data_IF_383245704410
#
_entry.id   IF_383245704410
#
_cell.length_a   1.000
_cell.length_b   1.000
_cell.length_c   1.000
_cell.angle_alpha   90.00
_cell.angle_beta   90.00
_cell.angle_gamma   90.00
#
_symmetry.space_group_name_H-M   'P 1'
#
loop_
_entity.id
_entity.type
_entity.pdbx_description
1 polymer ?
#
# COMPACT_ATOMS: atom_id res chain seq x y z
N UNK A 1 -2.70 20.42 -11.29
CA UNK A 1 -3.30 20.57 -10.13
C UNK A 1 -3.58 18.83 -10.41
N UNK A 2 -4.56 18.42 -11.38
CA UNK A 2 -5.35 17.15 -12.07
C UNK A 2 -4.46 16.04 -12.48
N UNK A 3 -3.50 16.33 -13.02
CA UNK A 3 -2.29 15.49 -13.28
C UNK A 3 -1.60 15.25 -12.37
N UNK A 4 -1.29 15.74 -10.95
CA UNK A 4 -0.94 15.25 -9.64
C UNK A 4 -2.46 14.35 -8.75
N UNK A 5 -3.35 14.32 -9.10
CA UNK A 5 -4.66 13.52 -8.69
C UNK A 5 -4.48 12.23 -9.63
N UNK A 6 -4.06 12.31 -10.62
CA UNK A 6 -3.66 11.25 -11.78
C UNK A 6 -3.45 10.26 -11.08
N UNK A 7 -1.44 11.09 -10.67
CA UNK A 7 -0.48 10.44 -10.67
C UNK A 7 -0.82 9.89 -9.01
N UNK A 8 -1.13 10.42 -8.25
CA UNK A 8 -1.44 10.10 -6.94
C UNK A 8 -2.45 8.36 -7.21
N UNK A 9 -3.34 8.59 -7.68
CA UNK A 9 -4.56 7.80 -7.70
C UNK A 9 -4.13 6.37 -8.45
N UNK A 10 -2.53 6.86 -9.56
CA UNK A 10 -2.61 5.58 -10.09
C UNK A 10 -1.53 4.76 -9.30
N UNK A 11 -0.67 5.67 -8.87
CA UNK A 11 0.24 4.87 -7.83
C UNK A 11 -0.32 4.30 -6.63
N UNK A 12 -1.24 4.72 -6.14
CA UNK A 12 -2.15 3.81 -4.73
C UNK A 12 -2.99 2.67 -5.63
N UNK A 13 -3.59 2.95 -6.37
CA UNK A 13 -4.01 1.71 -7.17
C UNK A 13 -3.64 0.83 -7.79
N UNK A 14 -2.54 0.91 -8.14
CA UNK A 14 -1.09 0.10 -8.62
C UNK A 14 -0.80 -0.94 -7.43
N UNK A 15 -0.03 -0.11 -6.77
CA UNK A 15 -0.04 -0.04 -5.36
C UNK A 15 -1.25 -1.37 -4.59
N UNK A 16 -2.07 -0.91 -4.46
CA UNK A 16 -3.18 -2.00 -4.04
C UNK A 16 -3.38 -3.17 -4.72
N UNK A 17 -3.49 -2.96 -6.13
CA UNK A 17 -3.62 -4.06 -6.84
C UNK A 17 -2.62 -4.84 -6.82
N UNK A 18 -1.00 -5.16 -6.70
CA UNK A 18 0.34 -5.38 -6.04
C UNK A 18 -0.26 -6.11 -4.71
N UNK A 19 -0.54 -5.54 -3.66
CA UNK A 19 -0.66 -5.84 -2.37
C UNK A 19 -1.74 -6.90 -2.67
N UNK A 20 -3.32 -6.69 -3.26
CA UNK A 20 -4.05 -7.47 -3.48
C UNK A 20 -3.89 -8.58 -4.07
N UNK A 21 -3.42 -8.33 -4.77
CA UNK A 21 -2.73 -10.08 -5.88
C UNK A 21 -2.16 -10.69 -5.31
N UNK A 22 -1.07 -10.24 -4.37
CA UNK A 22 -0.30 -10.96 -3.52
C UNK A 22 -0.58 -11.76 -2.34
N UNK A 23 -1.78 -11.48 -2.04
CA UNK A 23 -2.67 -12.48 -1.04
C UNK A 23 -3.35 -12.86 -1.37
N UNK A 24 -4.40 -12.50 -2.37
CA UNK A 24 -5.20 -13.71 -3.09
C UNK A 24 -4.96 -14.75 -3.98
N UNK A 25 -3.92 -14.59 -5.00
CA UNK A 25 -3.42 -15.50 -5.48
C UNK A 25 -3.29 -17.01 -5.78
N UNK A 26 -3.61 -17.52 -3.97
CA UNK A 26 -4.21 -18.64 -3.90
C UNK A 26 -4.13 -18.72 -2.56
N UNK A 27 -4.96 -19.98 -1.78
CA UNK A 27 -4.97 -20.18 -0.10
C UNK A 27 -3.71 -20.41 0.37
N UNK A 28 -2.50 -20.61 -0.41
CA UNK A 28 -1.25 -20.60 0.68
C UNK A 28 -1.62 -19.65 0.49
N UNK A 29 -1.19 -18.04 -0.48
CA UNK A 29 -0.40 -16.91 -0.04
C UNK A 29 -1.73 -16.11 0.89
N UNK A 30 -2.62 -16.48 1.04
CA UNK A 30 -4.02 -16.21 2.32
C UNK A 30 -3.28 -16.10 3.37
N UNK A 31 -3.42 -17.70 3.52
CA UNK A 31 -3.07 -18.47 4.78
C UNK A 31 -1.69 -17.77 5.25
N UNK A 32 -0.26 -17.55 4.40
CA UNK A 32 0.75 -16.92 4.96
C UNK A 32 0.91 -15.71 5.28
N UNK A 33 -0.21 -14.82 4.76
CA UNK A 33 -0.32 -13.30 5.08
C UNK A 33 -1.28 -13.07 6.33
N UNK A 34 -2.11 -14.18 6.91
CA UNK A 34 -2.81 -14.27 7.25
C UNK A 34 -1.74 -14.64 8.97
N UNK A 35 -1.30 -15.23 8.71
CA UNK A 35 -0.03 -16.43 9.73
C UNK A 35 0.83 -14.85 10.08
N UNK A 36 1.26 -14.16 9.23
CA UNK A 36 2.31 -12.98 9.71
C UNK A 36 1.27 -12.09 10.36
N UNK A 37 0.32 -11.42 10.02
CA UNK A 37 -0.60 -10.64 10.99
C UNK A 37 -0.88 -11.45 12.53
N UNK A 38 -1.08 -12.71 12.46
CA UNK A 38 -0.98 -13.38 13.89
C UNK A 38 0.20 -13.23 14.57
N UNK A 39 1.26 -13.31 13.89
CA UNK A 39 2.86 -13.62 14.30
C UNK A 39 3.30 -12.11 15.19
N UNK A 40 2.87 -11.06 14.64
CA UNK A 40 3.04 -10.10 14.89
C UNK A 40 2.75 -9.35 16.71
N UNK A 41 2.03 -10.69 17.14
CA UNK A 41 1.34 -10.41 18.09
C UNK A 41 0.66 -9.41 19.18
N UNK A 42 -0.03 -8.17 18.03
CA UNK A 42 -0.57 -6.68 18.23
C UNK A 42 -2.24 -7.26 18.89
N UNK A 43 -2.17 -8.31 18.40
CA UNK A 43 -3.45 -8.43 18.56
C UNK A 43 -4.10 -9.92 19.19
N UNK A 44 -5.12 -10.20 20.05
CA UNK A 44 -4.83 -11.63 19.91
C UNK A 44 -5.70 -12.36 18.88
N UNK A 45 -5.23 -13.80 18.56
CA UNK A 45 -5.29 -14.41 17.65
C UNK A 45 -6.76 -14.70 16.77
N UNK A 46 -7.89 -14.63 17.20
CA UNK A 46 -9.09 -14.42 17.00
C UNK A 46 -9.46 -13.09 15.90
N UNK A 47 -9.33 -11.63 16.65
CA UNK A 47 -8.61 -10.33 16.13
C UNK A 47 -7.65 -10.34 15.19
N UNK A 48 -6.48 -11.00 15.06
CA UNK A 48 -5.60 -10.83 14.25
C UNK A 48 -6.39 -11.41 12.77
N UNK A 49 -6.96 -12.90 12.94
CA UNK A 49 -7.57 -13.37 11.54
C UNK A 49 -8.71 -12.12 11.03
N UNK A 50 -9.64 -11.65 12.07
CA UNK A 50 -10.56 -11.05 11.34
C UNK A 50 -9.99 -9.66 10.54
N UNK A 51 -8.85 -8.91 11.45
CA UNK A 51 -7.93 -8.07 10.91
C UNK A 51 -7.51 -8.41 9.26
N UNK A 52 -6.83 -9.43 9.25
CA UNK A 52 -6.29 -9.83 8.15
C UNK A 52 -7.27 -10.41 6.78
N UNK A 53 -8.84 -10.66 7.22
CA UNK A 53 -9.96 -10.43 6.06
C UNK A 53 -10.07 -8.78 6.01
N UNK A 54 -10.74 -8.01 7.00
CA UNK A 54 -10.88 -6.88 7.17
C UNK A 54 -9.68 -5.88 6.36
N UNK A 55 -8.61 -6.04 6.37
CA UNK A 55 -7.89 -5.63 5.49
C UNK A 55 -7.67 -5.79 3.80
N UNK A 56 -7.64 -7.21 3.62
CA UNK A 56 -8.04 -7.84 2.30
C UNK A 56 -9.33 -6.85 1.71
N UNK A 57 -10.28 -6.83 2.51
CA UNK A 57 -11.45 -6.08 1.92
C UNK A 57 -11.53 -5.00 2.02
N UNK A 58 -10.51 -3.99 2.74
CA UNK A 58 -10.06 -2.76 2.59
C UNK A 58 -9.87 -2.32 1.49
N UNK A 59 -8.43 -3.05 1.11
CA UNK A 59 -7.84 -2.99 0.03
C UNK A 59 -8.27 -3.13 -0.85
N UNK A 60 -8.88 -3.88 -1.39
CA UNK A 60 -10.57 -4.09 -2.48
C UNK A 60 -10.90 -2.54 -2.44
N UNK A 61 -11.60 -2.45 -1.35
CA UNK A 61 -12.16 -1.52 -1.71
C UNK A 61 -11.08 -0.10 -2.01
N UNK A 62 -10.18 0.11 -1.72
CA UNK A 62 -9.46 1.35 -1.93
C UNK A 62 -9.77 1.25 -3.34
N UNK A 63 -9.30 0.07 -4.36
CA UNK A 63 -9.04 -0.16 -5.53
C UNK A 63 -10.18 0.45 -6.12
N UNK A 64 -11.28 -0.05 -5.58
CA UNK A 64 -12.99 0.32 -6.55
C UNK A 64 -13.06 1.57 -6.43
N UNK A 65 -12.60 2.50 -4.97
CA UNK A 65 -13.31 3.89 -4.64
C UNK A 65 -12.41 4.41 -5.52
N UNK A 66 -10.74 4.21 -5.78
CA UNK A 66 -9.76 5.29 -6.74
C UNK A 66 -10.21 4.93 -8.09
N UNK A 67 -10.96 3.96 -8.38
CA UNK A 67 -11.53 3.73 -10.00
C UNK A 67 -12.62 4.53 -9.97
N UNK A 68 -13.45 4.68 -9.02
CA UNK A 68 -15.16 5.67 -9.14
C UNK A 68 -14.42 7.22 -9.31
N UNK A 69 -15.07 7.77 -10.12
CA UNK A 69 -14.40 8.90 -10.23
C UNK A 69 -15.22 10.02 -9.43
N UNK A 70 -16.19 9.53 -9.12
CA UNK A 70 -17.02 10.66 -7.90
C UNK A 70 -16.55 9.82 -6.10
N UNK A 71 -15.86 8.82 -6.40
CA UNK A 71 -15.47 8.17 -4.61
C UNK A 71 -14.05 8.52 -4.73
N UNK A 72 -13.10 9.04 -5.35
CA UNK A 72 -11.65 9.46 -5.32
C UNK A 72 -11.59 10.28 -3.94
N UNK A 73 -12.39 10.94 -3.63
CA UNK A 73 -12.20 11.21 -2.13
C UNK A 73 -11.66 10.27 -1.11
N UNK A 74 -13.07 9.46 -0.92
CA UNK A 74 -13.62 8.39 0.16
C UNK A 74 -11.97 7.30 -0.36
N UNK A 75 -12.02 7.43 -1.39
CA UNK A 75 -10.90 6.22 -1.94
C UNK A 75 -9.54 6.41 -1.25
N UNK A 76 -9.17 8.21 -1.16
CA UNK A 76 -8.14 8.63 -0.52
C UNK A 76 -7.87 8.41 1.11
N UNK A 77 -9.11 8.37 1.17
CA UNK A 77 -9.68 8.54 2.79
C UNK A 77 -8.90 6.96 3.34
N UNK A 78 -9.71 6.06 2.70
CA UNK A 78 -10.24 4.50 3.14
C UNK A 78 -8.46 4.53 2.86
N UNK A 79 -7.30 4.93 2.08
CA UNK A 79 -6.18 4.20 1.68
C UNK A 79 -5.65 4.75 2.88
N UNK A 80 -5.70 5.62 3.59
CA UNK A 80 -4.86 6.67 4.79
C UNK A 80 -5.20 5.53 5.43
N UNK A 81 -6.18 5.39 6.05
CA UNK A 81 -6.76 4.91 6.84
C UNK A 81 -6.14 3.37 7.16
N UNK A 82 -6.05 2.28 6.12
CA UNK A 82 -5.20 1.12 5.78
C UNK A 82 -4.08 1.20 6.04
N UNK A 83 -2.88 2.73 5.44
CA UNK A 83 -1.69 2.64 5.12
C UNK A 83 -1.44 2.85 6.96
N UNK A 84 -2.25 3.76 7.46
CA UNK A 84 -1.55 4.35 9.08
C UNK A 84 -1.93 2.78 10.13
N UNK A 85 -3.09 2.35 9.73
CA UNK A 85 -3.33 1.34 10.54
C UNK A 85 -2.05 -0.07 10.67
N UNK A 86 -1.38 -0.24 9.14
CA UNK A 86 -0.78 -1.25 8.61
C UNK A 86 0.72 -0.56 9.24
N UNK A 87 1.29 0.50 9.14
CA UNK A 87 1.91 1.27 10.06
C UNK A 87 2.18 1.24 11.33
N UNK A 88 1.42 1.32 11.69
CA UNK A 88 1.19 1.44 13.25
C UNK A 88 1.08 -0.01 14.15
N UNK A 89 0.49 -1.31 12.92
CA UNK A 89 1.25 -2.35 13.23
C UNK A 89 2.15 -2.95 13.19
N UNK A 90 2.88 -2.62 12.44
CA UNK A 90 4.32 -2.85 11.82
C UNK A 90 5.15 -2.00 13.04
N UNK A 91 4.85 -0.76 13.37
CA UNK A 91 5.90 -0.43 14.15
C UNK A 91 5.54 -0.44 15.84
N UNK A 92 3.99 -1.16 15.52
CA UNK A 92 4.58 -2.13 17.33
C UNK A 92 5.54 -3.29 17.41
N UNK A 93 5.29 -3.99 16.32
CA UNK A 93 5.50 -5.10 16.65
C UNK A 93 7.08 -5.19 16.65
N UNK A 94 7.75 -4.23 15.80
CA UNK A 94 9.29 -3.79 16.11
C UNK A 94 9.29 -3.01 17.04
N UNK A 95 8.82 -2.21 17.51
CA UNK A 95 9.09 -1.80 19.00
C UNK A 95 8.68 -3.21 20.06
N UNK A 96 8.22 -4.20 19.43
CA UNK A 96 7.86 -5.48 21.12
C UNK A 96 9.30 -6.18 20.39
N UNK A 97 10.29 -5.75 19.28
CA UNK A 97 11.56 -6.80 19.23
C UNK A 97 10.95 -8.10 18.31
N UNK A 98 9.93 -8.21 17.70
CA UNK A 98 9.61 -9.19 17.13
C UNK A 98 10.36 -8.76 15.59
N UNK A 99 10.90 -10.07 15.39
CA UNK A 99 11.55 -10.80 14.02
C UNK A 99 10.41 -11.44 12.95
N UNK A 100 8.57 -10.61 12.49
CA UNK A 100 8.23 -11.29 11.89
C UNK A 100 8.49 -10.85 10.72
N UNK A 101 8.20 -11.41 9.48
CA UNK A 101 8.35 -11.95 8.04
C UNK A 101 7.08 -10.88 7.65
N UNK A 102 7.07 -9.70 6.66
CA UNK A 102 5.79 -8.85 6.30
C UNK A 102 5.91 -9.46 5.32
N UNK A 103 4.54 -9.78 4.79
CA UNK A 103 4.56 -10.20 3.50
C UNK A 103 3.31 -9.35 3.12
N UNK A 104 2.94 -8.03 3.36
CA UNK A 104 2.45 -7.15 2.63
C UNK A 104 2.18 -6.87 1.03
N UNK A 105 2.88 -7.49 0.54
CA UNK A 105 3.73 -7.52 -0.85
C UNK A 105 3.88 -8.15 -1.49
N UNK A 106 3.30 -9.64 -1.07
CA UNK A 106 3.19 -10.80 -1.65
C UNK A 106 4.28 -12.42 -1.11
N UNK A 107 5.18 -12.57 -1.46
CA UNK A 107 6.43 -13.69 -1.30
C UNK A 107 7.32 -12.94 -0.93
N UNK A 108 7.60 -12.21 -0.61
CA UNK A 108 8.98 -11.60 0.12
C UNK A 108 8.65 -11.80 1.73
N UNK A 109 10.30 -12.24 1.64
CA UNK A 109 11.11 -13.36 2.78
C UNK A 109 11.63 -12.31 3.97
N UNK A 110 11.51 -10.60 3.46
CA UNK A 110 11.98 -9.34 4.18
C UNK A 110 11.72 -9.78 5.53
N UNK A 111 12.20 -9.63 6.68
CA UNK A 111 12.21 -9.82 8.08
C UNK A 111 11.62 -7.87 7.64
N UNK A 112 10.46 -7.81 8.88
CA UNK A 112 10.08 -6.89 9.55
C UNK A 112 10.96 -5.73 9.62
N UNK A 113 11.08 -4.72 9.01
CA UNK A 113 12.18 -3.51 8.99
C UNK A 113 11.56 -1.81 8.99
N UNK A 114 12.87 -1.04 8.91
CA UNK A 114 12.31 0.84 9.13
C UNK A 114 11.79 0.16 7.37
N UNK A 115 12.44 -0.30 6.76
CA UNK A 115 11.77 0.15 5.03
C UNK A 115 10.59 0.16 4.88
N UNK A 116 9.93 -0.72 5.53
CA UNK A 116 8.24 -1.35 5.49
C UNK A 116 7.63 0.14 5.94
N UNK A 117 8.06 0.41 7.09
CA UNK A 117 7.74 2.06 7.68
C UNK A 117 7.88 3.12 6.54
N UNK A 118 9.27 3.49 6.00
CA UNK A 118 9.71 4.24 5.77
C UNK A 118 8.73 4.43 3.68
N UNK A 119 8.11 3.29 3.55
CA UNK A 119 7.56 3.07 2.59
C UNK A 119 5.84 3.66 2.57
N UNK A 120 5.66 2.87 3.83
CA UNK A 120 4.34 3.26 3.83
C UNK A 120 3.84 4.43 4.17
N UNK A 121 5.03 5.22 4.94
CA UNK A 121 4.87 7.24 5.06
C UNK A 121 5.14 7.96 3.55
N UNK A 122 5.83 7.26 2.72
CA UNK A 122 6.20 7.57 1.77
C UNK A 122 4.62 7.55 0.74
N UNK A 123 3.92 6.08 0.93
CA UNK A 123 2.65 6.25 0.42
C UNK A 123 1.29 7.16 1.19
N UNK A 124 1.48 7.60 2.22
CA UNK A 124 0.49 8.94 3.11
C UNK A 124 0.86 9.72 2.52
N UNK A 125 2.30 10.25 2.61
CA UNK A 125 1.79 11.71 1.53
C UNK A 125 1.57 11.73 0.58
N UNK A 126 1.83 10.84 -0.06
CA UNK A 126 1.05 9.98 -1.54
C UNK A 126 -0.18 10.45 -1.51
N UNK A 127 -0.76 9.82 -0.81
CA UNK A 127 -2.61 9.75 -0.51
C UNK A 127 -2.95 11.38 0.39
N UNK A 128 -2.08 12.43 0.88
CA UNK A 128 -2.44 13.25 1.96
C UNK A 128 -2.36 14.38 0.47
N UNK A 129 -1.25 14.09 -0.79
CA UNK A 129 -0.92 15.09 -1.77
C UNK A 129 -2.56 15.14 -2.71
N UNK A 130 -2.52 13.47 -2.79
CA UNK A 130 -3.85 13.09 -3.70
C UNK A 130 -5.29 13.84 -3.36
N UNK A 131 -5.50 13.56 -1.88
CA UNK A 131 -7.04 13.91 -1.18
C UNK A 131 -7.19 15.71 -1.57
N UNK A 132 -5.95 16.53 -0.94
CA UNK A 132 -5.93 17.73 -1.16
C UNK A 132 -6.13 18.21 -2.73
N UNK A 133 -5.29 17.33 -3.50
CA UNK A 133 -5.85 18.16 -4.60
C UNK A 133 -7.10 17.66 -5.21
N UNK A 134 -7.21 16.56 -4.94
CA UNK A 134 -8.70 16.38 -5.03
C UNK A 134 -9.88 17.82 -4.72
N UNK A 135 -9.35 18.20 -3.52
CA UNK A 135 -10.58 18.88 -3.30
C UNK A 135 -10.15 20.55 -4.10
N UNK A 136 -9.14 20.84 -4.59
CA UNK A 136 -8.64 22.10 -5.38
C UNK A 136 -9.14 21.83 -6.98
N UNK A 137 -8.97 20.79 -7.41
CA UNK A 137 -9.24 20.28 -8.89
C UNK A 137 -10.42 20.04 -9.37
N UNK A 138 -11.04 20.41 -9.75
CA UNK A 138 -12.49 19.85 -10.68
C UNK A 138 -12.74 19.96 -12.09
N UNK A 139 -12.94 18.11 -12.30
CA UNK A 139 -13.21 17.50 -13.87
C UNK A 139 -12.33 16.68 -13.86
N UNK A 140 -12.22 16.34 -15.36
CA UNK A 140 -11.27 15.30 -15.85
C UNK A 140 -9.69 15.86 -16.42
N UNK A 141 -8.85 15.25 -16.44
CA UNK A 141 -7.93 15.30 -17.80
C UNK A 141 -8.39 15.57 -18.90
N UNK A 142 -7.57 17.05 -19.19
CA UNK A 142 -8.59 17.18 -20.76
C UNK A 142 -7.18 16.86 -21.88
N UNK A 143 -5.94 16.98 -21.91
CA UNK A 143 -4.61 16.39 -22.61
C UNK A 143 -4.29 15.21 -22.22
N UNK A 144 -4.38 14.83 -23.30
CA UNK A 144 -3.98 13.11 -23.52
C UNK A 144 -2.05 12.69 -23.34
N UNK A 145 -1.24 14.11 -23.77
CA UNK A 145 0.00 14.07 -23.19
C UNK A 145 0.22 14.24 -21.71
N UNK A 146 -0.36 15.23 -21.19
CA UNK A 146 -0.41 15.10 -19.59
C UNK A 146 -0.85 14.00 -19.28
N UNK A 147 -2.09 13.53 -19.15
CA UNK A 147 -2.03 11.94 -18.77
C UNK A 147 -1.44 11.10 -19.09
N UNK A 148 -0.34 10.64 -20.53
CA UNK A 148 0.53 9.84 -20.74
C UNK A 148 1.77 9.79 -20.03
N UNK A 149 1.89 11.32 -19.39
CA UNK A 149 2.88 11.54 -18.58
C UNK A 149 2.99 11.29 -16.83
N UNK A 150 1.51 11.50 -16.63
CA UNK A 150 1.14 11.16 -15.30
C UNK A 150 1.14 9.82 -14.96
N UNK A 151 0.53 8.91 -16.16
CA UNK A 151 0.28 7.64 -16.00
C UNK A 151 1.81 7.39 -15.71
N UNK A 152 2.86 7.09 -16.86
CA UNK A 152 4.11 6.74 -17.13
C UNK A 152 5.02 6.84 -15.69
N UNK A 153 4.74 8.01 -14.93
CA UNK A 153 5.30 8.40 -13.90
C UNK A 153 4.74 7.78 -12.77
N UNK A 154 3.27 7.12 -12.86
CA UNK A 154 2.87 6.28 -11.74
C UNK A 154 3.53 5.16 -11.68
N UNK A 155 3.49 4.25 -13.03
CA UNK A 155 4.07 3.08 -13.34
C UNK A 155 5.25 2.92 -12.74
N UNK A 156 6.06 3.65 -13.51
CA UNK A 156 7.74 3.93 -12.37
C UNK A 156 7.96 4.12 -11.09
N UNK A 157 6.91 4.76 -10.27
CA UNK A 157 6.62 5.05 -9.09
C UNK A 157 6.59 3.48 -8.51
N UNK A 158 4.92 3.14 -9.30
CA UNK A 158 4.61 1.40 -8.48
C UNK A 158 5.96 0.39 -8.69
N UNK A 159 6.83 0.32 -9.57
CA UNK A 159 7.55 -0.31 -9.84
C UNK A 159 8.55 -0.01 -9.21
N UNK A 160 9.53 0.96 -8.30
CA UNK A 160 10.46 1.41 -7.95
C UNK A 160 9.93 1.23 -6.09
N UNK A 161 8.68 1.42 -5.54
CA UNK A 161 8.64 0.75 -4.65
C UNK A 161 7.89 -0.54 -4.28
N UNK A 162 7.80 -1.29 -5.19
CA UNK A 162 7.25 -2.80 -5.51
C UNK A 162 8.66 -3.38 -5.10
N UNK A 163 9.49 -2.66 -6.22
CA UNK A 163 11.14 -3.31 -5.68
C UNK A 163 12.18 -3.03 -4.82
N UNK A 164 11.71 -1.61 -4.12
CA UNK A 164 12.21 -1.22 -2.88
C UNK A 164 13.50 -2.03 -2.25
N UNK A 165 12.64 -3.33 -1.73
CA UNK A 165 13.57 -4.38 -0.93
C UNK A 165 14.28 -5.27 -1.90
N UNK A 166 14.10 -5.13 -3.25
CA UNK A 166 15.47 -6.24 -4.02
C UNK A 166 16.51 -4.97 -4.16
N UNK A 167 16.29 -3.33 -4.46
CA UNK A 167 17.13 -2.32 -4.39
C UNK A 167 17.87 -2.31 -3.25
N UNK A 168 17.49 -2.28 -2.23
CA UNK A 168 18.23 -2.09 -0.88
C UNK A 168 18.96 -3.03 -0.64
N UNK A 169 18.83 -4.35 -0.99
CA UNK A 169 19.50 -5.55 -0.52
C UNK A 169 20.45 -5.50 -1.73
N UNK A 170 20.72 -5.35 -2.84
CA UNK A 170 21.76 -4.38 -3.64
C UNK A 170 22.90 -3.06 -2.90
N UNK A 171 22.11 -2.60 -2.75
CA UNK A 171 23.02 -1.11 -2.16
C UNK A 171 23.70 -1.78 -0.60
N UNK A 172 22.92 -2.73 0.23
CA UNK A 172 23.52 -2.83 1.75
C UNK A 172 24.40 -3.98 1.29
N UNK A 173 25.27 -4.09 3.04
CA UNK A 173 26.20 -5.01 2.62
C UNK A 173 25.87 -6.20 3.39
N UNK A 174 26.64 -7.25 2.92
CA UNK A 174 25.93 -8.61 3.01
C UNK A 174 26.17 -8.79 4.27
N UNK A 175 24.77 -8.92 4.92
CA UNK A 175 24.86 -9.15 6.40
C UNK A 175 24.66 -10.98 6.26
#
# INVERSE_FOLDING_TARGET
>A
MIYVVLACRAVLVGIFIVSLAGKIRGRRAYASFRMSVIEWRVLSRRLSAAAAVGAVACEAGVVVLLALPWAVWSGFVLARVVLAAFTDGISLALRRGRTAVCRCFGASTTPLGMTQVVRNLLLLAVCVTGAVGATVSSGPPRNLPGSAVALSAAATAVLFVVRLDDVLALLGPPV
#
